data_IF_898719861579
#
_entry.id   IF_898719861579
#
_cell.length_a   1.000
_cell.length_b   1.000
_cell.length_c   1.000
_cell.angle_alpha   90.00
_cell.angle_beta   90.00
_cell.angle_gamma   90.00
#
_symmetry.space_group_name_H-M   'P 1'
#
loop_
_entity.id
_entity.type
_entity.pdbx_description
1 polymer ?
#
# COMPACT_ATOMS: atom_id res chain seq x y z
N UNK A 1 -16.63 -6.58 -11.92
CA UNK A 1 -18.14 -6.98 -11.49
C UNK A 1 -19.21 -5.46 -12.82
N UNK A 2 -18.77 -4.52 -11.77
CA UNK A 2 -18.61 -3.22 -12.45
C UNK A 2 -18.36 -2.56 -13.89
N UNK A 3 -17.47 -3.20 -14.11
CA UNK A 3 -17.18 -3.51 -15.83
C UNK A 3 -18.27 -4.00 -16.86
N UNK A 4 -19.16 -4.93 -16.18
CA UNK A 4 -20.18 -5.29 -17.06
C UNK A 4 -21.26 -4.90 -17.08
N UNK A 5 -21.39 -4.25 -15.88
CA UNK A 5 -22.76 -2.59 -15.48
C UNK A 5 -22.63 -1.73 -16.31
N UNK A 6 -21.49 -0.95 -16.26
CA UNK A 6 -21.00 -0.22 -17.29
C UNK A 6 -21.46 -0.67 -18.55
N UNK A 7 -21.36 -1.84 -19.23
CA UNK A 7 -22.13 -2.41 -20.54
C UNK A 7 -23.00 -2.48 -20.75
N UNK A 8 -24.13 -2.88 -19.54
CA UNK A 8 -25.70 -3.32 -19.71
C UNK A 8 -26.30 -1.92 -19.62
N UNK A 9 -25.87 -1.20 -19.03
CA UNK A 9 -26.32 0.30 -18.85
C UNK A 9 -25.24 1.35 -19.24
N UNK A 10 -25.38 0.76 -20.52
CA UNK A 10 -24.47 1.90 -21.31
C UNK A 10 -25.05 3.18 -21.91
N UNK A 11 -26.15 2.94 -22.22
CA UNK A 11 -27.14 4.30 -22.21
C UNK A 11 -27.36 4.94 -21.25
N UNK A 12 -27.85 4.51 -20.01
CA UNK A 12 -27.45 5.76 -19.02
C UNK A 12 -26.11 6.50 -18.63
N UNK A 13 -24.79 5.72 -18.64
CA UNK A 13 -24.04 6.23 -18.76
C UNK A 13 -23.52 7.49 -19.54
N UNK A 14 -23.87 7.02 -21.07
CA UNK A 14 -23.66 8.04 -22.25
C UNK A 14 -24.67 9.19 -22.22
N UNK A 15 -25.51 8.95 -22.15
CA UNK A 15 -26.99 9.61 -22.63
C UNK A 15 -28.27 10.16 -21.28
N UNK A 16 -28.28 9.24 -20.45
CA UNK A 16 -29.08 9.50 -19.54
C UNK A 16 -28.68 10.76 -18.05
N UNK A 17 -27.53 10.12 -17.45
CA UNK A 17 -26.55 10.67 -16.60
C UNK A 17 -25.98 11.92 -16.77
N UNK A 18 -25.47 12.00 -17.97
CA UNK A 18 -25.18 13.69 -18.51
C UNK A 18 -25.87 14.52 -18.09
N UNK A 19 -26.91 14.28 -19.25
CA UNK A 19 -28.43 15.14 -19.28
C UNK A 19 -29.20 15.02 -17.80
N UNK A 20 -28.50 14.69 -16.88
CA UNK A 20 -29.22 15.01 -15.35
C UNK A 20 -28.42 15.49 -14.28
N UNK A 21 -26.81 15.29 -14.66
CA UNK A 21 -25.96 15.67 -14.04
C UNK A 21 -25.79 15.08 -12.85
N UNK A 22 -25.78 13.84 -12.89
CA UNK A 22 -25.93 12.33 -11.97
C UNK A 22 -24.63 12.15 -11.50
N UNK A 23 -24.16 11.51 -10.79
CA UNK A 23 -22.67 10.95 -10.65
C UNK A 23 -22.70 9.44 -11.43
N UNK A 24 -21.44 9.27 -12.53
CA UNK A 24 -21.67 7.60 -13.28
C UNK A 24 -21.76 7.09 -12.74
N UNK A 25 -22.30 5.37 -13.04
CA UNK A 25 -22.40 4.86 -11.88
C UNK A 25 -21.07 3.83 -11.51
N UNK A 26 -20.11 4.13 -12.19
CA UNK A 26 -18.53 3.78 -11.62
C UNK A 26 -18.32 4.38 -10.30
N UNK A 27 -18.87 5.82 -10.14
CA UNK A 27 -18.94 6.52 -8.78
C UNK A 27 -19.27 5.78 -8.05
N UNK A 28 -20.68 5.57 -8.67
CA UNK A 28 -21.86 5.04 -7.47
C UNK A 28 -21.64 3.80 -6.74
N UNK A 29 -21.24 3.11 -8.08
CA UNK A 29 -20.39 1.59 -7.60
C UNK A 29 -19.63 1.19 -6.52
N UNK A 30 -18.23 2.44 -6.85
CA UNK A 30 -17.01 2.56 -5.67
C UNK A 30 -17.18 3.50 -4.29
N UNK A 31 -18.73 4.55 -3.89
CA UNK A 31 -19.10 5.05 -2.80
C UNK A 31 -19.66 3.57 -2.14
N UNK A 32 -20.76 2.65 -3.25
CA UNK A 32 -21.22 1.80 -2.00
C UNK A 32 -19.81 0.82 -1.39
N UNK A 33 -19.15 0.41 -2.35
CA UNK A 33 -17.82 -0.52 -1.78
C UNK A 33 -17.28 0.39 -0.71
N UNK A 34 -17.09 1.62 -0.48
CA UNK A 34 -16.06 2.38 0.38
C UNK A 34 -16.98 2.25 1.21
N UNK A 35 -18.61 2.76 0.82
CA UNK A 35 -19.14 2.76 2.73
C UNK A 35 -19.98 1.30 2.90
N UNK A 36 -19.85 0.32 2.30
CA UNK A 36 -20.16 -0.65 3.14
C UNK A 36 -18.86 -1.86 3.04
N UNK A 37 -17.83 -2.07 2.73
CA UNK A 37 -16.64 -2.76 3.01
C UNK A 37 -15.70 -2.02 3.41
N UNK A 38 -15.64 -1.22 2.87
CA UNK A 38 -13.66 -0.67 3.06
C UNK A 38 -13.35 0.07 4.47
N UNK A 39 -14.38 0.61 4.78
CA UNK A 39 -14.73 1.36 6.10
C UNK A 39 -14.90 0.35 6.99
N UNK A 40 -15.08 -0.54 7.22
CA UNK A 40 -15.56 -1.68 8.22
C UNK A 40 -13.92 -2.11 8.23
N UNK A 41 -13.48 -2.89 6.73
CA UNK A 41 -12.66 -3.13 6.80
C UNK A 41 -11.13 -2.65 6.93
N UNK A 42 -10.58 -1.60 6.43
CA UNK A 42 -9.13 -1.05 5.73
C UNK A 42 -8.13 -1.38 7.33
N UNK A 43 -8.96 -1.16 8.24
CA UNK A 43 -7.72 -1.55 9.83
C UNK A 43 -7.67 -3.27 9.33
N UNK A 44 -8.37 -3.83 9.34
CA UNK A 44 -8.23 -5.25 9.52
C UNK A 44 -7.22 -5.70 8.23
N UNK A 45 -7.88 -5.04 7.16
CA UNK A 45 -6.67 -5.31 6.14
C UNK A 45 -5.00 -4.78 5.90
N UNK A 46 -5.20 -3.84 6.33
CA UNK A 46 -3.92 -2.40 6.70
C UNK A 46 -3.22 -3.44 7.40
N UNK A 47 -3.66 -4.05 8.88
CA UNK A 47 -2.98 -4.96 9.72
C UNK A 47 -1.65 -5.90 9.18
N UNK A 48 -3.33 -7.07 8.33
CA UNK A 48 -2.54 -8.11 7.31
C UNK A 48 -1.75 -7.66 6.61
N UNK A 49 -1.85 -6.64 6.05
CA UNK A 49 -1.40 -6.37 4.79
C UNK A 49 0.18 -5.83 5.58
N UNK A 50 0.39 -5.18 6.21
CA UNK A 50 1.98 -4.94 7.09
C UNK A 50 2.60 -6.35 7.63
N UNK A 51 1.29 -7.12 8.49
CA UNK A 51 1.88 -8.16 8.59
C UNK A 51 2.82 -9.52 7.85
N UNK A 52 2.27 -9.24 6.60
CA UNK A 52 3.22 -10.27 5.45
C UNK A 52 4.17 -9.10 4.58
N UNK A 53 4.34 -8.03 4.66
CA UNK A 53 5.78 -7.19 4.49
C UNK A 53 6.26 -7.66 5.60
N UNK A 54 6.00 -7.66 6.95
CA UNK A 54 7.06 -8.29 7.83
C UNK A 54 7.56 -9.64 7.65
N UNK A 55 6.51 -10.47 7.49
CA UNK A 55 6.54 -12.26 7.19
C UNK A 55 8.27 -12.22 5.84
N UNK A 56 7.89 -11.58 5.02
CA UNK A 56 8.94 -11.53 3.56
C UNK A 56 10.28 -10.38 3.98
N UNK A 57 9.86 -9.53 4.81
CA UNK A 57 11.45 -8.82 5.44
C UNK A 57 12.04 -10.22 6.35
N UNK A 58 11.40 -11.31 7.31
CA UNK A 58 12.30 -12.27 7.55
C UNK A 58 12.60 -13.15 6.80
N UNK A 59 12.26 -13.37 5.74
CA UNK A 59 12.69 -13.75 4.53
C UNK A 59 11.45 -15.08 4.00
N UNK A 60 10.07 -14.98 4.49
CA UNK A 60 9.26 -15.76 4.29
C UNK A 60 8.97 -15.44 2.73
N UNK A 61 7.94 -16.32 1.79
CA UNK A 61 7.68 -16.36 0.68
C UNK A 61 6.06 -15.62 0.72
N UNK A 62 5.64 -14.73 0.19
CA UNK A 62 4.37 -14.29 0.42
C UNK A 62 3.79 -13.91 -1.54
N UNK A 63 2.57 -13.99 -1.06
CA UNK A 63 2.61 -13.71 -2.20
C UNK A 63 1.87 -12.40 -3.02
N UNK A 64 3.28 -11.54 -3.46
CA UNK A 64 3.40 -10.35 -4.12
C UNK A 64 2.33 -10.33 -4.92
N UNK A 65 1.58 -10.55 -6.10
CA UNK A 65 0.96 -10.13 -6.38
C UNK A 65 -0.73 -9.83 -6.06
N UNK A 66 -0.82 -11.11 -4.94
CA UNK A 66 -2.13 -10.79 -4.19
C UNK A 66 -1.87 -9.48 -3.32
N UNK A 67 -0.93 -9.02 -2.83
CA UNK A 67 -0.80 -7.94 -2.26
C UNK A 67 -0.82 -6.83 -2.75
N UNK A 68 -0.25 -6.48 -4.38
CA UNK A 68 0.19 -5.86 -5.10
C UNK A 68 -1.92 -5.20 -5.22
N UNK A 69 -2.66 -6.61 -5.61
CA UNK A 69 -4.06 -6.23 -5.65
C UNK A 69 -4.90 -5.93 -4.53
N UNK A 70 -4.37 -6.08 -3.14
CA UNK A 70 -5.30 -5.31 -1.92
C UNK A 70 -4.37 -4.02 -2.28
N UNK A 71 -3.62 -3.65 -2.00
CA UNK A 71 -2.54 -2.27 -2.38
C UNK A 71 -3.59 -1.58 -3.16
N UNK A 72 -3.93 -2.05 -4.56
CA UNK A 72 -4.52 -0.80 -5.40
C UNK A 72 -5.85 -0.72 -5.23
N UNK A 73 -6.45 -1.41 -4.20
CA UNK A 73 -7.61 -1.33 -3.93
C UNK A 73 -7.52 0.32 -2.64
N UNK A 74 -6.82 0.59 -2.22
CA UNK A 74 -6.51 1.68 -1.62
C UNK A 74 -6.50 3.17 -2.36
N UNK A 75 -5.61 3.10 -3.43
CA UNK A 75 -5.77 3.80 -4.62
C UNK A 75 -7.13 3.72 -5.37
N UNK A 76 -7.87 2.81 -5.80
CA UNK A 76 -8.83 3.20 -6.18
C UNK A 76 -10.20 3.46 -5.86
N UNK A 77 -10.38 3.29 -4.89
CA UNK A 77 -11.16 3.82 -3.86
C UNK A 77 -11.56 5.58 -3.81
N UNK A 78 -10.10 6.11 -3.72
CA UNK A 78 -9.63 7.60 -4.05
C UNK A 78 -10.09 8.02 -5.02
N UNK A 79 -10.47 7.12 -6.17
CA UNK A 79 -10.58 7.94 -7.67
C UNK A 79 -9.81 8.08 -8.39
N UNK A 80 -8.16 8.30 -7.97
CA UNK A 80 -7.20 8.89 -8.57
C UNK A 80 -6.45 9.41 -7.12
N UNK A 81 -6.91 9.94 -6.23
CA UNK A 81 -6.82 10.43 -5.27
C UNK A 81 -5.17 9.62 -4.51
N UNK A 82 -4.36 9.75 -3.72
CA UNK A 82 -3.67 8.95 -2.65
C UNK A 82 -4.16 9.20 -1.85
N UNK A 83 -4.81 10.12 -0.75
CA UNK A 83 -5.36 10.40 0.71
C UNK A 83 -5.49 9.18 0.86
N UNK A 84 -6.77 7.76 0.68
CA UNK A 84 -6.71 6.58 1.11
C UNK A 84 -5.33 5.89 1.30
N UNK A 85 -4.40 5.87 0.07
CA UNK A 85 -2.99 5.18 0.40
C UNK A 85 -2.19 5.49 1.43
N UNK A 86 -2.29 6.57 1.50
CA UNK A 86 -1.44 7.69 2.62
C UNK A 86 -1.63 7.98 3.52
N UNK A 87 -2.88 7.65 3.88
CA UNK A 87 -3.57 7.76 5.57
C UNK A 87 -4.16 6.63 5.89
N UNK A 88 -4.62 5.72 5.46
CA UNK A 88 -5.11 4.65 5.73
C UNK A 88 -4.06 3.28 5.04
N UNK A 89 -3.01 3.48 4.86
CA UNK A 89 -2.28 2.45 4.87
C UNK A 89 -0.61 2.47 5.19
N UNK A 90 0.22 3.79 4.23
CA UNK A 90 1.49 4.22 3.79
C UNK A 90 1.54 4.99 5.32
N UNK A 91 1.13 5.84 6.10
CA UNK A 91 1.42 6.51 6.81
C UNK A 91 1.64 5.22 8.53
N UNK A 92 0.92 4.16 8.72
CA UNK A 92 0.68 3.19 9.32
C UNK A 92 1.98 2.05 8.88
N UNK A 93 2.25 1.60 7.51
CA UNK A 93 3.67 0.59 6.90
C UNK A 93 5.02 1.72 7.46
N UNK A 94 4.86 2.49 7.68
CA UNK A 94 6.31 3.90 7.95
C UNK A 94 6.35 3.65 8.90
N UNK A 95 5.42 4.18 10.05
CA UNK A 95 5.88 3.62 11.33
C UNK A 95 6.35 1.87 11.65
N UNK A 96 5.75 1.31 11.08
CA UNK A 96 6.06 0.22 11.30
C UNK A 96 7.49 -0.28 11.06
N UNK A 97 7.73 0.20 9.59
CA UNK A 97 9.09 -0.48 9.35
C UNK A 97 9.86 0.56 9.97
N UNK A 98 10.31 1.99 10.69
CA UNK A 98 10.55 2.56 11.29
C UNK A 98 11.05 1.66 12.59
N UNK A 99 10.51 1.02 13.14
CA UNK A 99 10.42 0.58 14.50
C UNK A 99 10.73 -0.88 14.29
N UNK A 100 10.72 -1.28 13.07
CA UNK A 100 11.31 -2.70 12.70
C UNK A 100 12.53 -2.33 12.36
N UNK A 101 13.17 -1.57 11.73
CA UNK A 101 14.56 -1.17 11.67
C UNK A 101 15.61 -0.73 12.45
N UNK A 102 14.06 -0.08 13.51
CA UNK A 102 15.21 0.74 14.64
C UNK A 102 15.49 -0.30 16.02
N UNK A 103 14.66 -1.40 15.90
CA UNK A 103 15.29 -2.67 16.87
C UNK A 103 16.25 -3.24 15.66
N UNK A 104 16.43 -3.61 14.62
CA UNK A 104 17.41 -4.40 13.63
C UNK A 104 18.53 -3.53 13.86
N UNK A 105 18.72 -2.43 14.03
CA UNK A 105 19.55 -1.26 14.11
C UNK A 105 20.02 -1.61 15.80
N UNK A 106 19.65 -1.81 16.79
CA UNK A 106 20.14 -1.67 17.87
C UNK A 106 20.74 -3.23 18.43
N UNK A 107 20.48 -4.20 17.31
CA UNK A 107 20.68 -5.28 17.80
C UNK A 107 21.92 -5.73 16.99
N UNK A 108 22.03 -4.86 15.70
CA UNK A 108 23.66 -5.19 14.73
C UNK A 108 24.42 -4.23 15.43
N UNK A 109 24.47 -3.44 16.06
CA UNK A 109 25.44 -2.58 16.62
C UNK A 109 26.59 -3.30 17.87
N UNK A 110 25.94 -4.04 18.36
CA UNK A 110 26.12 -4.95 19.47
C UNK A 110 27.07 -5.83 19.31
N UNK A 111 27.00 -6.41 17.55
CA UNK A 111 27.08 -7.60 17.38
C UNK A 111 28.05 -7.69 15.69
N UNK A 112 27.96 -6.62 15.16
CA UNK A 112 28.71 -6.56 13.69
C UNK A 112 29.97 -5.26 13.99
N UNK A 113 30.57 -5.85 12.87
CA UNK A 113 31.54 -4.59 13.00
C UNK A 113 31.25 -3.79 11.91
N UNK A 114 31.76 -2.37 12.35
CA UNK A 114 31.24 -1.07 11.86
C UNK A 114 31.33 -1.46 10.08
N UNK A 115 31.96 -2.30 9.64
CA UNK A 115 31.83 -2.66 7.98
C UNK A 115 30.61 -3.13 8.12
N UNK A 116 30.33 -4.68 8.66
CA UNK A 116 29.53 -5.19 8.47
C UNK A 116 28.24 -4.96 8.35
N UNK A 117 28.04 -3.67 9.67
CA UNK A 117 26.41 -2.64 9.94
C UNK A 117 26.28 -1.88 8.43
N UNK A 118 27.10 -1.71 7.97
CA UNK A 118 27.07 -0.69 7.06
C UNK A 118 26.35 -1.44 5.30
N UNK A 119 27.28 -2.26 5.49
CA UNK A 119 26.91 -3.39 4.21
C UNK A 119 25.55 -4.01 4.58
N UNK A 120 25.15 -4.23 5.57
CA UNK A 120 23.36 -4.84 6.20
C UNK A 120 22.97 -3.62 5.93
N UNK A 121 22.53 -2.49 6.16
CA UNK A 121 21.97 -1.03 6.00
C UNK A 121 21.65 -0.83 4.35
N UNK A 122 22.96 -1.10 3.25
CA UNK A 122 22.77 -1.21 1.99
C UNK A 122 22.07 -2.26 1.75
N UNK A 123 22.08 -3.24 1.98
CA UNK A 123 21.13 -4.51 1.70
C UNK A 123 19.55 -4.45 2.01
N UNK A 124 19.58 -3.79 3.37
CA UNK A 124 18.32 -3.86 3.62
C UNK A 124 17.10 -2.65 2.67
N UNK A 125 18.42 -0.95 2.33
CA UNK A 125 17.71 -0.50 1.54
C UNK A 125 17.39 -1.19 0.08
N UNK A 126 18.20 -1.74 -0.18
CA UNK A 126 18.03 -2.02 -1.76
C UNK A 126 16.97 -3.19 -1.63
N UNK A 127 16.47 -4.12 -0.34
CA UNK A 127 15.32 -5.18 -0.29
C UNK A 127 13.67 -3.94 -0.09
N UNK A 128 13.90 -3.11 0.24
CA UNK A 128 13.07 -2.04 0.26
C UNK A 128 12.70 -1.39 -0.98
N UNK A 129 13.29 -1.05 -1.76
CA UNK A 129 13.29 -0.54 -2.99
C UNK A 129 12.58 -1.85 -4.00
N UNK A 130 13.18 -2.74 -4.03
CA UNK A 130 12.68 -3.79 -4.73
C UNK A 130 11.35 -3.65 -4.14
N UNK A 131 10.50 -4.07 -2.75
CA UNK A 131 9.43 -4.33 -2.34
C UNK A 131 8.58 -3.11 -3.26
N UNK A 132 8.79 -1.78 -3.39
CA UNK A 132 8.12 -0.91 -3.77
C UNK A 132 8.17 -1.33 -5.68
N UNK A 133 9.21 -1.49 -6.05
CA UNK A 133 9.03 -1.70 -7.52
C UNK A 133 8.20 -2.93 -8.00
N UNK A 134 7.68 -3.97 -6.73
CA UNK A 134 6.61 -4.97 -6.83
C UNK A 134 5.63 -4.85 -6.61
N UNK A 135 4.76 -4.23 -5.60
CA UNK A 135 3.72 -4.10 -4.51
C UNK A 135 3.55 -2.88 -4.25
N UNK A 136 3.98 -1.73 -3.80
CA UNK A 136 3.92 -0.58 -3.28
C UNK A 136 3.81 0.73 -5.02
N UNK A 137 3.19 1.50 -3.97
CA UNK A 137 3.10 2.32 -4.91
C UNK A 137 4.10 3.60 -4.76
N UNK A 138 5.23 3.66 -6.26
CA UNK A 138 6.06 5.02 -6.62
C UNK A 138 6.41 6.00 -5.58
N UNK A 139 5.34 6.10 -5.06
CA UNK A 139 5.02 7.78 -4.22
C UNK A 139 6.19 6.73 -2.87
N UNK A 140 5.83 6.02 -2.88
CA UNK A 140 6.43 5.72 -1.38
C UNK A 140 8.02 5.59 -1.24
N UNK A 141 8.55 5.18 -2.12
CA UNK A 141 9.64 4.90 -2.40
C UNK A 141 10.44 6.17 -1.42
N UNK A 142 10.54 7.29 -1.39
CA UNK A 142 11.81 8.21 -1.06
C UNK A 142 10.96 7.97 0.21
N UNK A 143 9.81 8.24 0.86
CA UNK A 143 9.42 8.42 2.35
C UNK A 143 9.64 7.14 2.86
N UNK A 144 9.91 5.87 2.56
CA UNK A 144 10.29 4.33 2.83
C UNK A 144 12.20 4.63 2.80
N UNK A 145 12.84 4.87 2.33
CA UNK A 145 14.04 4.99 2.72
C UNK A 145 14.40 5.89 3.10
N UNK A 146 13.62 7.17 3.71
CA UNK A 146 14.08 8.36 4.64
C UNK A 146 13.42 7.64 5.89
N UNK A 147 12.54 6.70 5.88
CA UNK A 147 11.84 5.94 7.07
C UNK A 147 13.27 4.62 7.61
N UNK A 148 13.74 4.23 6.61
CA UNK A 148 14.87 3.51 6.64
C UNK A 148 16.38 4.26 7.15
N UNK A 149 16.49 4.76 6.40
CA UNK A 149 17.76 5.87 6.30
C UNK A 149 18.18 6.63 7.34
N UNK A 150 16.80 7.18 7.71
CA UNK A 150 16.89 7.96 9.14
C UNK A 150 17.42 7.59 10.60
N UNK A 151 17.38 6.33 10.88
CA UNK A 151 17.69 5.22 12.02
C UNK A 151 19.14 5.07 11.90
N UNK A 152 20.00 4.94 11.13
CA UNK A 152 21.10 4.85 10.83
C UNK A 152 21.77 6.19 10.94
#
# INVERSE_FOLDING_TARGET
>A
MVRWLSRFFHYLDRSFIPRRSLPPLNEVALTCFRDLVYLELNGKVRDAVISLIDQERVGEQIDRALLKNVLDIFVEIGMGQMDHYENDFEDAMLKDTAVYYSRKASNWILGYSCLDYMLKVEECLKREKDRVVHYLHSSSEPKLLEACAGLF
#
